data_IF_405915891695
#
_entry.id   IF_405915891695
#
_cell.length_a   1.000
_cell.length_b   1.000
_cell.length_c   1.000
_cell.angle_alpha   90.00
_cell.angle_beta   90.00
_cell.angle_gamma   90.00
#
_symmetry.space_group_name_H-M   'P 1'
#
loop_
_entity.id
_entity.type
_entity.pdbx_description
1 polymer ?
#
# COMPACT_ATOMS: atom_id res chain seq x y z
N UNK A 1 -25.99 29.42 -36.13
CA UNK A 1 -24.81 28.27 -36.49
C UNK A 1 -23.80 28.57 -35.35
N UNK A 2 -24.11 27.96 -34.02
CA UNK A 2 -23.37 28.13 -32.75
C UNK A 2 -22.33 26.67 -32.87
N UNK A 3 -21.24 27.79 -32.60
CA UNK A 3 -20.00 26.35 -32.32
C UNK A 3 -20.14 25.55 -31.57
N UNK A 4 -19.95 24.12 -31.57
CA UNK A 4 -20.40 23.18 -30.51
C UNK A 4 -18.96 23.19 -29.46
N UNK A 5 -19.15 23.36 -28.04
CA UNK A 5 -18.23 23.19 -27.45
C UNK A 5 -17.35 22.03 -27.61
N UNK A 6 -15.99 22.38 -27.65
CA UNK A 6 -14.63 21.48 -28.01
C UNK A 6 -14.69 20.90 -26.67
N UNK A 7 -14.77 19.60 -27.14
CA UNK A 7 -14.36 18.22 -25.73
C UNK A 7 -13.14 18.38 -25.64
N UNK A 8 -12.15 19.57 -25.04
CA UNK A 8 -10.86 19.15 -24.49
C UNK A 8 -10.43 17.82 -24.13
N UNK A 9 -10.20 16.68 -24.66
CA UNK A 9 -9.70 15.00 -24.28
C UNK A 9 -8.29 15.62 -23.48
N UNK A 10 -8.67 16.31 -22.00
CA UNK A 10 -7.54 16.26 -21.56
C UNK A 10 -6.66 14.85 -21.64
N UNK A 11 -5.57 15.12 -21.74
CA UNK A 11 -4.84 13.75 -21.61
C UNK A 11 -3.83 13.39 -20.32
N UNK A 12 -3.91 12.46 -20.00
CA UNK A 12 -3.39 11.68 -18.76
C UNK A 12 -1.97 12.50 -18.81
N UNK A 13 -1.12 12.84 -17.88
CA UNK A 13 0.03 13.69 -17.49
C UNK A 13 1.56 12.16 -17.53
N UNK A 14 1.27 11.29 -17.62
CA UNK A 14 2.05 10.28 -18.38
C UNK A 14 1.01 9.22 -19.07
N UNK A 15 1.79 8.30 -20.12
CA UNK A 15 1.07 6.75 -20.69
C UNK A 15 1.11 6.28 -19.70
N UNK A 16 0.32 5.06 -19.31
CA UNK A 16 0.00 3.96 -18.59
C UNK A 16 -0.01 2.80 -19.90
N UNK A 17 0.56 2.32 -19.62
CA UNK A 17 0.66 1.01 -20.34
C UNK A 17 -0.52 0.51 -21.02
N UNK A 18 -0.29 0.24 -22.40
CA UNK A 18 -1.44 -0.36 -23.60
C UNK A 18 -1.54 -1.33 -23.98
N UNK A 19 -0.51 -2.23 -23.36
CA UNK A 19 0.21 -3.61 -23.91
C UNK A 19 -0.87 -4.89 -23.11
N UNK A 20 -0.40 -5.98 -23.29
CA UNK A 20 -1.08 -6.89 -22.24
C UNK A 20 -0.70 -7.58 -21.08
N UNK A 21 0.30 -6.46 -20.36
CA UNK A 21 1.04 -7.00 -19.02
C UNK A 21 1.05 -6.19 -18.75
N UNK A 22 1.74 -6.49 -17.66
CA UNK A 22 2.18 -5.50 -16.56
C UNK A 22 3.69 -4.65 -17.07
N UNK A 23 3.89 -3.61 -17.15
CA UNK A 23 5.10 -2.71 -17.46
C UNK A 23 6.11 -2.68 -16.30
N UNK A 24 7.42 -2.25 -16.44
CA UNK A 24 8.11 -2.08 -15.40
C UNK A 24 8.17 -0.67 -15.58
N UNK A 25 7.87 0.39 -14.63
CA UNK A 25 8.49 1.59 -15.11
C UNK A 25 9.45 2.53 -14.06
N UNK A 26 10.30 3.26 -14.49
CA UNK A 26 10.62 3.99 -13.25
C UNK A 26 10.00 4.60 -12.12
N UNK A 27 10.44 4.64 -11.45
CA UNK A 27 9.75 5.70 -9.88
C UNK A 27 10.54 7.52 -10.08
N UNK A 28 10.01 8.08 -9.84
CA UNK A 28 10.42 9.33 -9.85
C UNK A 28 10.78 10.29 -11.34
N UNK A 29 10.16 9.56 -12.46
CA UNK A 29 9.88 9.59 -13.91
C UNK A 29 8.74 10.71 -14.14
N UNK A 30 7.81 10.74 -13.37
CA UNK A 30 6.67 11.17 -13.42
C UNK A 30 5.82 11.27 -12.31
N UNK A 31 6.05 10.12 -11.13
CA UNK A 31 5.38 10.19 -9.94
C UNK A 31 6.55 9.30 -9.04
N UNK A 32 6.42 9.61 -7.72
CA UNK A 32 6.96 8.56 -6.76
C UNK A 32 5.64 7.65 -6.24
N UNK A 33 5.88 6.59 -5.60
CA UNK A 33 4.55 5.28 -5.00
C UNK A 33 4.91 5.08 -3.90
N UNK A 34 3.57 5.29 -3.28
CA UNK A 34 4.16 4.88 -1.44
C UNK A 34 2.94 3.66 -1.67
N UNK A 35 3.65 2.39 -1.57
CA UNK A 35 3.64 0.90 -0.88
C UNK A 35 3.07 1.13 0.57
N UNK A 36 1.28 0.18 0.68
CA UNK A 36 1.19 -0.21 2.09
C UNK A 36 0.61 -1.33 1.75
N UNK A 37 1.08 -2.23 3.48
CA UNK A 37 0.56 -3.84 3.40
C UNK A 37 -0.95 -3.74 3.01
N UNK A 38 -1.68 -4.65 2.87
CA UNK A 38 -3.15 -5.27 2.38
C UNK A 38 -3.84 -4.28 3.64
N UNK A 39 -3.81 -4.45 4.41
CA UNK A 39 -4.83 -4.37 5.88
C UNK A 39 -4.54 -2.86 5.59
N UNK A 40 -4.06 -1.75 6.42
CA UNK A 40 -3.43 -0.54 6.63
C UNK A 40 -3.44 -0.15 4.70
N UNK A 41 -3.37 -0.30 3.63
CA UNK A 41 -3.85 0.01 2.34
C UNK A 41 -5.67 0.04 1.98
N UNK A 42 -5.77 -1.16 2.48
CA UNK A 42 -7.62 -0.84 2.42
C UNK A 42 -7.68 -0.09 3.48
N UNK A 43 -7.72 0.05 4.78
CA UNK A 43 -8.16 1.03 5.69
C UNK A 43 -8.37 2.64 4.97
N UNK A 44 -6.98 2.90 4.89
CA UNK A 44 -6.76 4.20 4.36
C UNK A 44 -7.66 4.84 2.90
N UNK A 45 -7.26 4.14 1.95
CA UNK A 45 -8.19 3.86 1.08
C UNK A 45 -9.73 4.34 1.54
N UNK A 46 -10.46 3.55 1.84
CA UNK A 46 -11.91 4.04 2.83
C UNK A 46 -11.83 4.86 3.51
N UNK A 47 -10.69 5.66 4.00
CA UNK A 47 -10.32 6.89 5.12
C UNK A 47 -10.65 8.17 3.82
N UNK A 48 -9.84 7.85 2.18
CA UNK A 48 -9.48 8.79 1.22
C UNK A 48 -10.64 8.97 0.46
N UNK A 49 -11.40 8.10 0.20
CA UNK A 49 -13.05 7.94 -0.57
C UNK A 49 -12.45 8.43 -1.84
N UNK A 50 -13.17 9.56 -2.69
CA UNK A 50 -13.05 9.89 -3.77
C UNK A 50 -12.11 11.19 -3.81
N UNK A 51 -11.09 11.60 -2.69
CA UNK A 51 -10.24 12.06 -2.40
C UNK A 51 -8.74 11.43 -2.72
N UNK A 52 -8.84 10.13 -3.09
CA UNK A 52 -7.70 9.26 -3.78
C UNK A 52 -7.30 9.45 -5.16
N UNK A 53 -6.46 9.30 -5.54
CA UNK A 53 -6.02 9.21 -6.80
C UNK A 53 -5.74 7.42 -7.69
N UNK A 54 -5.17 7.31 -8.51
CA UNK A 54 -5.07 6.36 -8.91
C UNK A 54 -4.12 5.69 -8.06
N UNK A 55 -4.86 4.09 -8.20
CA UNK A 55 -3.95 3.02 -6.97
C UNK A 55 -3.67 1.82 -7.62
N UNK A 56 -2.84 0.84 -7.48
CA UNK A 56 -2.43 -0.14 -7.89
C UNK A 56 -2.59 -0.84 -6.46
N UNK A 57 -2.92 -2.38 -7.10
CA UNK A 57 -2.81 -3.32 -6.58
C UNK A 57 -2.30 -4.60 -6.71
N UNK A 58 -1.05 -5.52 -5.99
CA UNK A 58 -0.53 -6.07 -6.52
C UNK A 58 -1.06 -7.45 -6.36
N UNK A 59 -0.77 -8.49 -6.91
CA UNK A 59 -1.00 -9.92 -6.33
C UNK A 59 -1.25 -10.53 -4.95
N UNK A 60 -0.36 -9.81 -4.10
CA UNK A 60 -0.21 -10.15 -2.48
C UNK A 60 -0.95 -9.04 -2.19
N UNK A 61 -1.98 -8.02 -2.02
CA UNK A 61 -3.02 -6.99 -1.98
C UNK A 61 -2.09 -5.94 -1.49
N UNK A 62 -1.53 -5.59 -2.01
CA UNK A 62 -0.68 -4.17 -1.71
C UNK A 62 -1.00 -3.45 -1.95
N UNK A 63 -0.91 -1.64 -1.73
CA UNK A 63 -1.14 -1.19 -2.34
C UNK A 63 -0.14 0.27 -2.72
N UNK A 64 -0.22 0.86 -4.12
CA UNK A 64 0.33 1.54 -4.26
C UNK A 64 -0.57 2.55 -4.88
N UNK A 65 -0.11 4.04 -4.05
CA UNK A 65 -0.07 5.28 -4.34
C UNK A 65 0.42 5.67 -5.31
N UNK A 66 0.07 6.65 -6.78
CA UNK A 66 1.13 7.41 -7.16
C UNK A 66 0.39 9.10 -6.52
N UNK A 67 1.98 9.77 -6.24
CA UNK A 67 2.01 11.32 -5.20
C UNK A 67 2.78 11.55 -6.28
N UNK A 68 3.19 13.28 -6.39
CA UNK A 68 3.73 13.79 -6.93
C UNK A 68 5.67 13.36 -6.68
N UNK A 69 6.58 13.49 -7.79
CA UNK A 69 7.84 13.58 -7.24
C UNK A 69 8.11 14.72 -6.30
N UNK A 70 9.21 13.98 -5.28
CA UNK A 70 9.36 14.33 -4.04
C UNK A 70 8.32 14.81 -2.61
N UNK A 71 7.34 14.28 -3.08
CA UNK A 71 5.92 14.74 -1.91
C UNK A 71 5.99 13.98 -0.81
N UNK A 72 6.49 12.68 -1.18
CA UNK A 72 6.65 12.11 0.08
C UNK A 72 7.88 11.60 0.73
N UNK A 73 8.57 12.98 1.07
CA UNK A 73 9.98 12.87 1.43
C UNK A 73 10.14 12.82 3.27
N UNK A 74 10.69 11.94 3.47
CA UNK A 74 10.76 11.56 5.18
C UNK A 74 9.59 10.85 6.37
N UNK A 75 9.12 10.11 4.95
CA UNK A 75 7.98 9.48 6.16
C UNK A 75 8.20 8.15 6.73
N UNK A 76 7.83 7.97 7.84
CA UNK A 76 8.30 6.92 8.99
C UNK A 76 6.80 6.20 9.34
N UNK A 77 6.43 5.84 8.68
CA UNK A 77 4.94 4.69 9.39
C UNK A 77 5.25 3.65 8.83
N UNK A 78 4.63 2.47 10.25
CA UNK A 78 4.65 0.79 10.04
C UNK A 78 4.17 0.27 8.81
N UNK A 79 4.78 -0.24 7.78
CA UNK A 79 4.09 -1.41 7.18
C UNK A 79 4.04 -0.42 5.86
N UNK A 80 4.33 0.55 6.22
CA UNK A 80 4.32 1.58 4.90
C UNK A 80 5.45 2.06 4.28
N UNK A 81 5.79 1.88 2.47
CA UNK A 81 7.48 2.44 2.38
C UNK A 81 7.43 3.30 1.22
N UNK A 82 7.76 4.67 1.29
CA UNK A 82 8.17 5.32 -0.12
C UNK A 82 9.14 4.56 -0.92
N UNK A 83 8.51 4.69 -2.11
CA UNK A 83 9.50 4.35 -3.54
C UNK A 83 9.26 5.86 -4.25
N UNK A 84 10.83 6.04 -4.21
CA UNK A 84 11.14 7.62 -4.46
C UNK A 84 12.75 7.22 -4.99
N UNK A 85 13.31 8.01 -6.03
CA UNK A 85 14.85 7.86 -6.77
C UNK A 85 15.57 8.03 -5.45
N UNK A 86 16.35 6.71 -5.54
CA UNK A 86 17.83 6.85 -4.16
C UNK A 86 19.03 7.32 -5.35
N UNK A 87 19.40 8.25 -4.85
CA UNK A 87 21.15 8.61 -5.60
C UNK A 87 21.80 7.86 -6.43
N UNK A 88 21.84 6.21 -6.31
CA UNK A 88 22.54 5.13 -6.37
C UNK A 88 21.82 4.46 -7.23
N UNK A 89 20.71 3.97 -6.99
CA UNK A 89 19.81 3.02 -7.34
C UNK A 89 18.01 3.59 -8.17
N UNK A 90 17.69 2.86 -9.47
CA UNK A 90 17.10 3.28 -9.84
C UNK A 90 15.73 2.48 -9.70
N UNK A 91 14.70 2.61 -8.68
CA UNK A 91 13.53 2.13 -8.28
C UNK A 91 12.15 1.82 -9.39
N UNK A 92 11.42 0.62 -9.75
CA UNK A 92 10.98 0.20 -10.65
C UNK A 92 9.26 0.03 -9.89
N UNK A 93 8.35 0.25 -10.68
CA UNK A 93 6.92 -0.42 -10.26
C UNK A 93 6.28 -1.06 -11.40
N UNK A 94 6.24 -1.97 -11.08
CA UNK A 94 5.10 -2.69 -12.16
C UNK A 94 3.69 -1.86 -12.33
N UNK A 95 3.55 -1.46 -13.44
CA UNK A 95 2.35 -0.67 -13.75
C UNK A 95 1.23 -1.91 -14.61
N UNK A 96 0.16 -1.88 -14.39
CA UNK A 96 -0.64 -2.73 -15.40
C UNK A 96 -1.15 -1.69 -16.02
N UNK A 97 -2.04 -2.31 -17.31
CA UNK A 97 -2.62 -1.86 -18.61
C UNK A 97 -3.91 -1.05 -17.72
N UNK A 98 -4.10 0.09 -18.28
CA UNK A 98 -5.14 0.76 -18.43
C UNK A 98 -6.77 0.60 -17.80
N UNK A 99 -6.88 -0.46 -18.77
CA UNK A 99 -7.98 -1.44 -19.06
C UNK A 99 -8.15 -2.56 -17.85
N UNK A 100 -7.18 -2.72 -17.03
CA UNK A 100 -6.98 -3.90 -16.02
C UNK A 100 -7.33 -3.16 -14.57
N UNK A 101 -8.32 -3.10 -14.45
CA UNK A 101 -9.14 -2.45 -13.17
C UNK A 101 -9.99 -3.91 -12.17
N UNK A 102 -9.29 -4.57 -12.59
CA UNK A 102 -9.91 -5.80 -11.76
C UNK A 102 -9.18 -7.57 -12.36
N UNK A 103 -9.47 -8.13 -10.81
CA UNK A 103 -8.89 -9.40 -11.11
C UNK A 103 -7.34 -9.78 -9.98
N UNK A 104 -7.16 -10.88 -10.07
CA UNK A 104 -6.10 -11.54 -9.06
C UNK A 104 -4.35 -11.02 -9.06
N UNK A 105 -4.52 -11.25 -10.38
CA UNK A 105 -3.17 -9.90 -11.14
C UNK A 105 -2.77 -8.92 -10.40
N UNK A 106 -1.60 -7.97 -10.75
CA UNK A 106 -1.52 -6.67 -10.61
C UNK A 106 -2.34 -5.68 -11.42
N UNK A 107 -3.55 -4.74 -10.66
CA UNK A 107 -4.56 -4.01 -11.27
C UNK A 107 -4.77 -2.26 -10.78
N UNK A 108 -5.00 -1.93 -11.61
CA UNK A 108 -6.08 -0.82 -11.05
C UNK A 108 -7.35 -0.89 -9.64
N UNK A 109 -6.41 -1.00 -8.54
CA UNK A 109 -7.46 -0.95 -7.64
C UNK A 109 -8.39 0.41 -7.87
N UNK A 110 -8.15 1.74 -7.72
CA UNK A 110 -8.55 2.90 -8.45
C UNK A 110 -8.24 2.87 -10.06
N UNK A 111 -8.85 3.55 -10.79
CA UNK A 111 -8.59 3.30 -12.08
C UNK A 111 -7.74 4.97 -12.17
N UNK A 112 -6.89 5.14 -13.58
CA UNK A 112 -6.62 6.18 -13.82
C UNK A 112 -7.55 7.15 -14.30
N UNK A 113 -7.69 8.06 -13.78
CA UNK A 113 -8.49 9.41 -14.35
C UNK A 113 -7.76 10.56 -14.58
N UNK A 114 -7.67 11.44 -15.44
CA UNK A 114 -7.36 12.83 -15.68
C UNK A 114 -6.97 13.32 -14.49
N UNK A 115 -7.97 13.84 -13.80
CA UNK A 115 -8.38 15.00 -12.44
C UNK A 115 -7.83 14.33 -11.57
N UNK A 116 -7.75 12.83 -11.37
CA UNK A 116 -7.08 11.99 -10.35
C UNK A 116 -6.19 11.10 -10.63
N UNK A 117 -5.40 11.40 -11.58
CA UNK A 117 -4.11 10.38 -11.58
C UNK A 117 -3.25 10.30 -10.35
N UNK A 118 -2.74 11.31 -9.55
CA UNK A 118 -1.79 11.15 -8.83
C UNK A 118 -3.12 11.57 -7.03
N UNK A 119 -2.44 11.06 -6.20
CA UNK A 119 -3.29 11.51 -4.66
C UNK A 119 -2.03 12.86 -4.16
N UNK A 120 -3.08 13.89 -3.37
CA UNK A 120 -2.10 14.40 -2.37
C UNK A 120 -1.20 13.43 -1.28
N UNK A 121 -0.42 13.89 -1.24
CA UNK A 121 0.81 13.19 -0.14
C UNK A 121 0.35 13.50 1.07
N UNK A 122 0.00 14.62 1.26
CA UNK A 122 -0.54 15.15 2.72
C UNK A 122 -1.81 14.37 2.98
N UNK A 123 -3.02 14.18 2.11
CA UNK A 123 -3.86 13.25 2.70
C UNK A 123 -4.07 11.85 2.57
N UNK A 124 -3.05 11.97 1.92
CA UNK A 124 -2.34 10.22 1.98
C UNK A 124 -1.84 10.08 3.09
N UNK A 125 -0.81 10.61 3.60
CA UNK A 125 -0.27 10.57 4.84
C UNK A 125 -0.72 10.65 5.87
N UNK A 126 -2.17 11.66 5.93
CA UNK A 126 -2.80 11.48 7.54
C UNK A 126 -3.67 10.42 6.87
N UNK A 127 -3.96 9.79 6.26
CA UNK A 127 -5.01 8.42 6.25
C UNK A 127 -4.13 7.40 6.09
N UNK A 128 -2.84 7.04 6.03
CA UNK A 128 -2.08 6.39 6.81
C UNK A 128 -2.05 6.05 7.52
N UNK A 129 -1.24 7.02 8.36
CA UNK A 129 -0.72 7.62 9.73
C UNK A 129 -2.05 7.13 10.65
N UNK A 130 -3.46 7.30 10.11
CA UNK A 130 -4.97 6.69 10.52
C UNK A 130 -4.56 5.21 10.55
N UNK A 131 -4.95 4.79 9.85
CA UNK A 131 -5.01 3.75 9.08
C UNK A 131 -3.95 2.75 10.12
N UNK A 132 -2.82 2.77 9.97
CA UNK A 132 -1.44 2.80 10.71
C UNK A 132 -2.22 1.73 11.95
N UNK A 133 -2.15 3.41 12.95
CA UNK A 133 -3.47 3.47 14.50
C UNK A 133 -3.92 2.27 14.59
N UNK A 134 -4.76 2.50 14.12
CA UNK A 134 -6.40 1.53 13.63
C UNK A 134 -6.08 -0.16 13.54
N UNK A 135 -5.25 -0.15 13.00
CA UNK A 135 -4.80 -1.58 12.31
C UNK A 135 -3.63 -2.28 13.42
N UNK A 136 -2.76 -1.47 13.48
CA UNK A 136 -1.43 -1.68 14.39
C UNK A 136 -1.86 -1.41 15.84
N UNK A 137 -2.58 -0.92 16.26
CA UNK A 137 -3.05 0.01 17.17
C UNK A 137 -1.51 1.27 17.84
N UNK A 138 -1.87 1.40 19.32
CA UNK A 138 -0.74 2.34 19.37
C UNK A 138 0.07 1.77 19.22
N UNK A 139 1.50 3.20 19.02
CA UNK A 139 2.43 2.91 18.93
C UNK A 139 3.42 2.49 19.94
N UNK A 140 3.77 1.16 20.14
CA UNK A 140 4.71 0.86 21.58
C UNK A 140 5.62 1.64 22.27
N UNK A 141 5.04 2.06 23.11
CA UNK A 141 5.90 2.69 23.87
C UNK A 141 7.55 2.27 24.46
N UNK A 142 8.40 2.39 23.99
CA UNK A 142 10.49 1.36 24.25
C UNK A 142 10.03 0.97 23.62
N UNK A 143 11.24 -0.52 24.19
CA UNK A 143 11.79 -1.37 23.13
C UNK A 143 10.71 -2.52 22.93
N UNK A 144 10.87 -3.00 21.71
CA UNK A 144 9.83 -4.18 21.89
C UNK A 144 11.12 -5.73 21.70
N UNK A 145 10.26 -6.20 22.42
CA UNK A 145 10.65 -7.90 22.35
C UNK A 145 11.41 -8.73 21.03
N UNK A 146 11.92 -9.04 20.52
CA UNK A 146 12.07 -9.56 19.38
C UNK A 146 11.33 -11.33 19.63
N UNK A 147 10.26 -12.05 18.85
CA UNK A 147 9.47 -13.13 19.17
C UNK A 147 10.48 -14.00 19.16
N UNK A 148 11.62 -14.39 18.67
CA UNK A 148 12.46 -15.13 18.47
C UNK A 148 13.87 -15.55 19.69
N UNK A 149 14.40 -14.27 19.91
CA UNK A 149 16.00 -14.07 20.36
C UNK A 149 15.16 -13.74 21.99
N UNK A 150 13.95 -13.11 22.37
CA UNK A 150 13.29 -12.86 23.63
C UNK A 150 13.73 -11.53 24.16
N UNK A 151 14.98 -10.78 23.33
CA UNK A 151 15.47 -9.35 23.86
C UNK A 151 15.25 -8.39 23.12
N UNK A 152 14.98 -7.51 24.56
CA UNK A 152 14.50 -5.55 23.63
C UNK A 152 15.56 -5.64 22.70
N UNK A 153 14.78 -4.81 21.01
CA UNK A 153 15.35 -4.59 20.64
C UNK A 153 15.01 -2.54 20.65
N UNK A 154 16.18 -2.27 19.50
CA UNK A 154 16.34 -0.43 19.87
C UNK A 154 15.53 -0.49 18.26
N UNK A 155 15.51 -1.42 17.40
CA UNK A 155 15.03 -1.29 16.22
C UNK A 155 13.90 -2.78 16.14
N UNK A 156 12.53 -2.32 16.06
CA UNK A 156 11.89 -3.46 16.08
C UNK A 156 11.11 -3.58 15.06
N UNK A 157 11.35 -4.35 13.87
CA UNK A 157 10.84 -4.91 12.84
C UNK A 157 9.31 -5.02 13.20
N UNK A 158 8.08 -4.76 12.59
CA UNK A 158 6.62 -5.83 12.24
C UNK A 158 7.27 -7.02 11.48
N UNK A 159 6.68 -8.51 12.08
CA UNK A 159 7.03 -9.87 11.24
C UNK A 159 5.72 -9.92 11.39
N UNK A 160 4.58 -10.13 11.90
CA UNK A 160 3.17 -10.67 12.12
C UNK A 160 2.47 -9.67 13.10
N UNK A 161 1.36 -9.74 12.31
CA UNK A 161 0.03 -9.86 12.92
C UNK A 161 -1.14 -10.33 13.44
N UNK A 162 -1.26 -10.87 14.29
CA UNK A 162 -2.55 -11.60 14.72
C UNK A 162 -3.83 -11.03 14.63
N UNK A 163 -4.63 -11.64 14.14
CA UNK A 163 -5.85 -11.03 14.06
C UNK A 163 -6.87 -11.87 14.84
N UNK A 164 -7.17 -11.43 16.15
CA UNK A 164 -7.30 -12.09 17.28
C UNK A 164 -9.26 -11.86 16.86
N UNK A 165 -9.86 -13.18 17.47
CA UNK A 165 -11.20 -13.09 17.14
C UNK A 165 -11.96 -12.20 17.81
N UNK A 166 -11.64 -12.14 18.89
CA UNK A 166 -12.29 -10.66 19.39
C UNK A 166 -11.98 -9.79 20.17
N UNK A 167 -10.93 -9.46 19.50
CA UNK A 167 -10.01 -8.14 20.72
C UNK A 167 -8.56 -7.77 19.18
N UNK A 168 -8.16 -6.71 19.47
CA UNK A 168 -7.30 -6.09 19.05
C UNK A 168 -5.94 -7.08 18.48
N UNK A 169 -5.96 -6.73 17.22
CA UNK A 169 -4.38 -7.88 16.51
C UNK A 169 -3.44 -7.77 17.81
N UNK A 170 -2.55 -8.85 17.92
CA UNK A 170 -1.28 -8.63 18.27
C UNK A 170 -0.26 -8.14 17.17
N UNK A 171 0.23 -7.33 17.47
CA UNK A 171 1.76 -7.18 16.35
C UNK A 171 3.07 -7.93 17.21
N UNK A 172 3.67 -9.03 16.57
CA UNK A 172 4.59 -9.67 16.79
C UNK A 172 5.92 -9.01 15.84
N UNK A 173 7.23 -8.54 17.20
CA UNK A 173 8.21 -8.16 16.33
C UNK A 173 9.55 -9.08 16.55
N UNK A 174 10.26 -8.52 15.53
CA UNK A 174 11.52 -9.38 15.68
C UNK A 174 12.39 -7.98 15.09
N UNK A 175 13.80 -8.98 16.31
CA UNK A 175 14.97 -7.80 15.72
C UNK A 175 15.53 -7.96 14.19
N UNK A 176 16.64 -6.94 13.77
CA UNK A 176 16.55 -6.77 12.64
C UNK A 176 17.35 -8.36 11.60
N UNK A 177 18.44 -9.15 12.13
CA UNK A 177 18.42 -10.59 11.85
C UNK A 177 17.83 -11.61 12.06
N UNK A 178 16.62 -11.77 12.93
CA UNK A 178 15.65 -12.74 13.03
C UNK A 178 14.24 -11.87 12.02
N UNK A 179 14.18 -11.02 12.00
CA UNK A 179 13.15 -10.01 10.97
C UNK A 179 13.33 -10.71 9.51
N UNK A 180 15.11 -10.87 8.94
CA UNK A 180 15.29 -11.32 7.92
C UNK A 180 15.24 -13.02 7.89
N UNK A 181 14.91 -13.41 8.61
CA UNK A 181 14.98 -15.07 8.68
C UNK A 181 13.77 -15.15 8.86
N UNK A 182 12.19 -14.94 9.06
CA UNK A 182 11.00 -14.85 9.45
C UNK A 182 10.37 -15.22 8.11
N UNK A 183 9.82 -16.25 8.17
CA UNK A 183 8.93 -17.00 7.19
C UNK A 183 7.34 -17.00 7.91
N UNK A 184 6.61 -15.62 7.48
CA UNK A 184 5.32 -16.33 7.51
C UNK A 184 4.74 -17.50 7.22
N UNK A 185 3.80 -18.61 8.16
CA UNK A 185 3.41 -19.98 8.10
C UNK A 185 2.25 -19.51 7.30
N UNK A 186 2.30 -20.09 5.84
CA UNK A 186 1.37 -19.75 4.73
C UNK A 186 -0.07 -20.45 4.92
N UNK A 187 -0.11 -21.89 5.96
CA UNK A 187 -0.90 -22.45 6.86
C UNK A 187 -1.85 -21.63 7.61
N UNK A 188 -1.02 -21.24 8.39
CA UNK A 188 -1.86 -20.20 9.46
C UNK A 188 -2.24 -19.37 9.13
N UNK A 189 -2.03 -18.31 8.04
CA UNK A 189 -2.24 -17.14 7.49
C UNK A 189 -3.61 -18.09 6.28
N UNK A 190 -3.71 -18.77 5.49
CA UNK A 190 -4.89 -19.12 5.16
C UNK A 190 -6.11 -19.62 5.55
N UNK A 191 -5.76 -20.42 7.14
CA UNK A 191 -6.39 -20.52 8.10
C UNK A 191 -6.81 -19.70 8.76
N UNK A 192 -6.28 -18.22 8.80
CA UNK A 192 -7.13 -17.64 9.42
C UNK A 192 -8.03 -16.52 8.46
N UNK A 193 -7.22 -16.78 7.54
CA UNK A 193 -7.83 -15.57 6.20
C UNK A 193 -9.26 -16.49 6.02
N UNK A 194 -9.37 -18.22 6.07
CA UNK A 194 -11.14 -18.77 5.56
C UNK A 194 -11.85 -18.53 6.97
N UNK A 195 -11.20 -18.07 8.27
CA UNK A 195 -12.05 -18.27 9.56
C UNK A 195 -12.36 -16.94 9.26
N UNK A 196 -11.66 -16.08 8.91
CA UNK A 196 -12.61 -14.54 8.52
C UNK A 196 -13.44 -14.44 8.09
N UNK A 197 -13.55 -15.32 6.43
CA UNK A 197 -14.43 -15.29 5.87
C UNK A 197 -15.75 -15.70 6.02
N UNK A 198 -15.40 -16.88 6.82
CA UNK A 198 -16.52 -18.04 7.45
C UNK A 198 -17.31 -16.60 8.51
N UNK A 199 -16.78 -16.11 8.79
CA UNK A 199 -17.44 -15.19 9.99
C UNK A 199 -17.85 -13.89 9.39
N UNK A 200 -17.86 -13.52 7.62
CA UNK A 200 -18.47 -12.22 7.08
C UNK A 200 -19.65 -13.24 6.55
N UNK A 201 -19.80 -14.29 6.64
CA UNK A 201 -20.74 -14.88 5.72
C UNK A 201 -22.26 -15.50 6.68
N UNK A 202 -22.27 -15.45 8.01
CA UNK A 202 -22.93 -15.43 9.16
C UNK A 202 -23.91 -14.31 9.84
N UNK A 203 -23.55 -13.46 8.51
CA UNK A 203 -24.65 -12.21 8.77
C UNK A 203 -25.60 -12.36 7.82
#
# INVERSE_FOLDING_TARGET
>A
MSPEPDVTTRALPWTPPNSRGVEALPVSEWWDAVRAAPAIGEHALGLLGDESGAVIQDEHGSLYWLVKVGSATSWHLREVRVLAELTDESTYLGVPPASWTTGPKTHWRVALSVDRCLTDAWRLWGALAEADRAVLGPVPQGRQTCYRCELPTDEPVIVDIEHGGSGAGRTVYACPPHARLYQRDPVTEAAAMRRALDRGRSR
#
